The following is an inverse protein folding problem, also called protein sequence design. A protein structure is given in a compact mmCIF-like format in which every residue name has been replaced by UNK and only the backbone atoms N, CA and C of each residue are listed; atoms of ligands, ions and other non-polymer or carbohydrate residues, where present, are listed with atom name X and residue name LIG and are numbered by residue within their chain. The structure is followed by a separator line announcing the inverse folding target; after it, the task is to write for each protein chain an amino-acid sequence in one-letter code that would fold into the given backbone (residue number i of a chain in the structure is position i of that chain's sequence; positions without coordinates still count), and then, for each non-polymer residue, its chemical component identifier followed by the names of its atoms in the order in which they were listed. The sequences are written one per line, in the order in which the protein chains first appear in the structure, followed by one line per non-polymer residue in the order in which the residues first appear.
data_IF_045130628904
#
_entry.id   IF_045130628904
#
_cell.length_a   1.000
_cell.length_b   1.000
_cell.length_c   1.000
_cell.angle_alpha   90.00
_cell.angle_beta   90.00
_cell.angle_gamma   90.00
#
_symmetry.space_group_name_H-M   'P 1'
#
loop_
_entity.id
_entity.type
_entity.pdbx_description
1 polymer ?
#
# COMPACT_ATOMS: atom_id res chain seq x y z
N UNK A 1 -26.38 7.31 -18.31
CA UNK A 1 -25.54 7.07 -18.75
C UNK A 1 -24.45 6.01 -17.84
N UNK A 2 -24.37 4.70 -17.55
CA UNK A 2 -23.55 3.83 -17.08
C UNK A 2 -22.03 4.45 -16.94
N UNK A 3 -21.75 4.99 -15.92
CA UNK A 3 -20.24 5.59 -15.72
C UNK A 3 -19.56 4.16 -16.37
N UNK A 4 -18.65 4.13 -17.24
CA UNK A 4 -17.74 3.32 -17.69
C UNK A 4 -16.52 3.43 -16.75
N UNK A 5 -16.61 2.58 -15.41
CA UNK A 5 -15.62 2.72 -14.34
C UNK A 5 -14.33 2.14 -15.25
N UNK A 6 -13.32 2.76 -15.15
CA UNK A 6 -12.12 2.24 -15.78
C UNK A 6 -11.11 1.59 -14.83
N UNK A 7 -11.21 0.38 -15.13
CA UNK A 7 -10.87 -0.68 -14.14
C UNK A 7 -9.36 -0.53 -14.12
N UNK A 8 -8.70 -0.60 -12.14
CA UNK A 8 -8.00 0.11 -12.03
C UNK A 8 -6.91 -1.42 -11.55
N UNK A 9 -5.71 -1.15 -12.00
CA UNK A 9 -4.74 -2.00 -11.90
C UNK A 9 -3.69 -2.00 -10.43
N UNK A 10 -3.85 -2.70 -9.82
CA UNK A 10 -3.28 -2.78 -8.39
C UNK A 10 -2.48 -3.79 -8.20
N UNK A 11 -0.87 -3.01 -8.05
CA UNK A 11 0.64 -4.19 -7.30
C UNK A 11 0.17 -4.31 -5.64
N UNK A 12 0.38 -5.54 -5.38
CA UNK A 12 0.71 -6.21 -3.99
C UNK A 12 1.36 -6.32 -3.79
N UNK A 13 2.66 -5.98 -2.68
CA UNK A 13 4.00 -6.59 -3.13
C UNK A 13 3.86 -6.71 -1.20
N UNK A 14 3.84 -7.85 -0.70
CA UNK A 14 3.59 -8.46 0.50
C UNK A 14 4.97 -8.70 1.07
N UNK A 15 5.53 -8.31 1.95
CA UNK A 15 6.67 -8.00 2.17
C UNK A 15 6.81 -8.95 3.58
N UNK A 16 5.90 -8.94 4.50
CA UNK A 16 5.57 -9.74 5.76
C UNK A 16 5.94 -11.11 5.64
N UNK A 17 6.50 -11.77 6.72
CA UNK A 17 7.12 -13.07 6.84
C UNK A 17 5.73 -13.71 6.47
N UNK A 18 6.05 -15.37 6.77
CA UNK A 18 5.01 -16.53 6.78
C UNK A 18 4.58 -16.85 8.11
N UNK A 19 5.42 -16.53 8.94
CA UNK A 19 5.06 -16.59 10.35
C UNK A 19 3.98 -15.67 11.02
N UNK A 20 3.36 -14.78 10.36
CA UNK A 20 2.56 -13.70 10.75
C UNK A 20 1.34 -13.66 9.73
N UNK A 21 0.03 -13.13 10.16
CA UNK A 21 -0.84 -12.86 9.57
C UNK A 21 -0.77 -11.56 8.42
N UNK A 22 -0.45 -11.64 7.27
CA UNK A 22 -0.17 -11.14 5.97
C UNK A 22 -1.81 -9.95 5.19
N UNK A 23 -0.94 -9.25 5.49
CA UNK A 23 -2.12 -7.83 4.71
C UNK A 23 -2.58 -8.19 3.56
N UNK A 24 -1.45 -8.28 2.53
CA UNK A 24 -1.39 -8.48 1.36
C UNK A 24 -2.06 -9.27 0.39
N UNK A 25 -1.91 -10.85 1.48
CA UNK A 25 -3.28 -12.08 0.78
C UNK A 25 -4.32 -11.48 1.43
N UNK A 26 -4.74 -11.10 2.84
CA UNK A 26 -6.22 -10.57 3.12
C UNK A 26 -6.51 -9.70 2.12
N UNK A 27 -6.15 -9.10 1.80
CA UNK A 27 -6.47 -7.60 0.66
C UNK A 27 -6.35 -8.26 -0.97
N UNK A 28 -5.47 -9.69 -1.13
CA UNK A 28 -5.44 -9.90 -2.41
C UNK A 28 -6.95 -10.75 -2.63
N UNK A 29 -6.95 -11.54 -1.32
CA UNK A 29 -7.93 -12.45 -1.44
C UNK A 29 -9.91 -11.62 -1.53
N UNK A 30 -9.69 -10.77 -0.04
CA UNK A 30 -10.76 -9.63 -1.11
C UNK A 30 -11.24 -9.03 -2.11
N UNK A 31 -10.23 -8.89 -2.98
CA UNK A 31 -10.20 -8.13 -4.24
C UNK A 31 -10.78 -8.72 -4.84
N UNK A 32 -10.08 -10.49 -5.09
CA UNK A 32 -10.81 -11.35 -5.40
C UNK A 32 -12.40 -11.51 -5.35
N UNK A 33 -12.66 -11.72 -4.17
CA UNK A 33 -14.09 -11.57 -3.97
C UNK A 33 -14.88 -10.59 -4.06
N UNK A 34 -14.56 -9.34 -4.72
CA UNK A 34 -15.08 -7.91 -4.79
C UNK A 34 -15.09 -7.96 -6.71
N UNK A 35 -14.16 -9.00 -6.94
CA UNK A 35 -14.34 -9.06 -8.68
C UNK A 35 -15.58 -9.92 -9.13
N UNK A 36 -15.90 -10.78 -8.30
CA UNK A 36 -17.13 -11.61 -8.20
C UNK A 36 -18.47 -10.82 -8.08
N UNK A 37 -18.10 -10.07 -7.55
CA UNK A 37 -19.74 -8.77 -7.50
C UNK A 37 -19.63 -7.59 -8.33
N UNK A 38 -18.16 -7.20 -8.61
CA UNK A 38 -18.13 -6.06 -9.66
C UNK A 38 -17.21 -6.19 -10.56
N UNK A 39 -16.87 -7.03 -11.79
CA UNK A 39 -16.16 -7.86 -12.59
C UNK A 39 -14.76 -6.61 -12.79
N UNK A 40 -15.58 -5.34 -13.27
CA UNK A 40 -14.85 -4.10 -14.35
C UNK A 40 -14.03 -3.37 -12.97
N UNK A 41 -14.19 -3.32 -11.50
CA UNK A 41 -13.75 -2.09 -10.57
C UNK A 41 -12.44 -2.26 -10.55
N UNK A 42 -11.48 -3.64 -10.48
CA UNK A 42 -10.15 -3.74 -9.93
C UNK A 42 -9.88 -4.88 -10.88
N UNK A 43 -8.31 -4.97 -11.12
CA UNK A 43 -7.53 -5.77 -11.55
C UNK A 43 -6.48 -6.10 -10.61
N UNK A 44 -5.65 -7.33 -10.21
CA UNK A 44 -5.14 -6.95 -8.77
C UNK A 44 -3.94 -8.15 -9.33
N UNK A 45 -2.28 -7.50 -9.15
CA UNK A 45 -1.20 -8.34 -9.27
C UNK A 45 -0.92 -8.53 -7.65
N UNK A 46 -0.69 -9.60 -7.27
CA UNK A 46 0.34 -10.42 -5.48
C UNK A 46 1.54 -10.80 -5.89
N UNK A 47 2.48 -10.45 -5.17
CA UNK A 47 3.70 -10.95 -5.19
C UNK A 47 4.30 -10.88 -3.71
N UNK A 48 4.47 -11.86 -3.00
CA UNK A 48 4.97 -12.69 -2.06
C UNK A 48 6.31 -12.07 -2.24
N UNK A 49 6.48 -11.16 -1.46
CA UNK A 49 8.54 -10.52 -1.84
C UNK A 49 9.12 -11.72 -0.53
N UNK A 50 9.93 -12.07 -1.20
CA UNK A 50 10.98 -12.90 -0.68
C UNK A 50 12.60 -12.39 0.10
N UNK A 51 13.03 -11.58 -0.34
CA UNK A 51 14.10 -10.28 0.08
C UNK A 51 14.06 -8.91 -0.43
N UNK A 52 15.24 -8.12 -0.28
CA UNK A 52 15.09 -6.70 -0.25
C UNK A 52 15.52 -6.76 -2.28
N UNK A 53 16.43 -7.69 -2.37
CA UNK A 53 16.57 -7.63 -4.03
C UNK A 53 15.44 -8.01 -4.68
N UNK A 54 14.67 -9.00 -4.29
CA UNK A 54 12.99 -9.19 -5.28
C UNK A 54 12.34 -8.08 -5.18
N UNK A 55 12.14 -7.10 -3.73
CA UNK A 55 11.26 -6.15 -3.23
C UNK A 55 11.61 -4.97 -4.60
N UNK A 56 13.13 -4.54 -4.90
CA UNK A 56 13.80 -3.39 -5.30
C UNK A 56 13.49 -4.05 -6.87
N UNK A 57 13.86 -5.26 -7.36
CA UNK A 57 13.32 -5.52 -8.62
C UNK A 57 11.90 -5.37 -9.06
N UNK A 58 10.94 -5.45 -8.07
CA UNK A 58 9.66 -5.33 -8.48
C UNK A 58 9.28 -3.74 -8.59
N UNK A 59 9.68 -3.01 -7.75
CA UNK A 59 10.35 -1.31 -7.56
C UNK A 59 10.97 -1.04 -8.99
N UNK A 60 11.91 -1.68 -9.64
CA UNK A 60 12.24 -1.56 -11.02
C UNK A 60 11.98 -2.11 -12.06
N UNK A 61 10.64 -1.02 -12.91
CA UNK A 61 9.62 -1.36 -13.79
C UNK A 61 9.42 -0.04 -14.22
N UNK A 62 9.40 -0.31 -15.97
CA UNK A 62 8.24 1.03 -16.43
C UNK A 62 6.60 0.80 -16.69
N UNK A 63 6.45 0.02 -16.15
CA UNK A 63 5.07 -0.50 -15.71
C UNK A 63 3.78 0.67 -15.03
N UNK A 64 2.93 1.40 -15.16
CA UNK A 64 2.31 2.20 -14.95
C UNK A 64 1.32 1.21 -14.04
N UNK A 65 1.08 1.33 -12.87
CA UNK A 65 -0.25 1.35 -11.93
C UNK A 65 -0.82 2.50 -11.67
N UNK A 66 -2.17 1.57 -11.16
CA UNK A 66 -3.10 2.96 -10.44
C UNK A 66 -2.55 3.13 -9.01
N UNK A 67 -2.83 1.88 -8.30
CA UNK A 67 -2.00 1.61 -7.10
C UNK A 67 -0.91 0.68 -6.84
N UNK A 68 -0.07 1.09 -6.26
CA UNK A 68 0.92 -0.09 -5.29
C UNK A 68 0.60 0.24 -3.97
N UNK A 69 0.36 -1.35 -3.24
CA UNK A 69 0.22 -1.51 -2.32
C UNK A 69 1.39 -2.20 -1.64
N UNK A 70 1.93 -1.75 -0.66
CA UNK A 70 3.05 -2.34 -0.35
C UNK A 70 2.65 -2.89 1.51
N UNK A 71 2.61 -4.04 1.80
CA UNK A 71 2.27 -4.37 3.16
C UNK A 71 3.38 -5.35 3.51
N UNK A 72 4.03 -4.49 4.82
CA UNK A 72 5.59 -4.12 5.65
C UNK A 72 5.73 -4.21 6.38
N UNK A 73 6.91 -4.20 7.34
CA UNK A 73 7.27 -4.14 8.33
C UNK A 73 7.92 -2.67 8.40
N UNK A 74 7.98 -1.95 9.19
CA UNK A 74 8.71 -0.08 9.53
C UNK A 74 9.55 -0.53 10.53
N UNK A 75 10.59 0.18 10.83
CA UNK A 75 11.36 0.12 12.33
C UNK A 75 10.65 1.41 12.52
N UNK A 76 11.13 1.37 14.42
CA UNK A 76 10.63 2.35 15.13
C UNK A 76 11.80 2.68 15.88
N UNK A 77 12.57 2.13 16.69
CA UNK A 77 13.62 2.06 17.17
C UNK A 77 15.21 2.91 16.74
N UNK A 78 14.98 2.67 15.28
CA UNK A 78 16.27 3.81 14.81
C UNK A 78 15.29 4.91 13.79
N UNK A 79 16.13 5.69 14.38
CA UNK A 79 15.72 7.14 13.38
C UNK A 79 15.31 7.01 12.13
N UNK A 80 16.01 5.69 11.36
CA UNK A 80 15.48 5.39 10.40
C UNK A 80 14.55 4.77 9.98
N UNK A 81 13.95 5.68 8.38
CA UNK A 81 12.73 5.10 7.64
C UNK A 81 12.72 3.97 6.94
N UNK A 82 12.55 3.04 7.34
CA UNK A 82 12.71 1.96 6.10
C UNK A 82 11.42 0.85 6.24
N UNK A 83 11.61 0.19 5.10
CA UNK A 83 10.64 -0.74 4.63
C UNK A 83 11.26 -2.27 4.76
N UNK A 84 10.48 -3.38 5.04
CA UNK A 84 10.93 -4.92 5.30
C UNK A 84 10.06 -5.46 5.66
N UNK A 85 10.82 -6.86 5.90
CA UNK A 85 9.51 -8.21 6.38
C UNK A 85 9.83 -8.48 8.24
N UNK A 86 10.26 -6.71 8.82
CA UNK A 86 10.59 -7.32 10.12
C UNK A 86 11.78 -7.68 10.83
N UNK A 87 12.32 -8.51 9.89
CA UNK A 87 13.39 -9.83 10.62
C UNK A 87 14.83 -9.52 9.82
N UNK A 88 14.85 -10.14 8.26
CA UNK A 88 15.94 -10.50 7.76
C UNK A 88 16.69 -9.93 6.46
N UNK A 89 15.90 -8.44 6.59
CA UNK A 89 15.71 -7.79 5.47
C UNK A 89 15.01 -6.21 5.65
N UNK A 90 15.85 -5.31 5.34
CA UNK A 90 15.29 -3.81 5.24
C UNK A 90 15.48 -2.91 4.17
N UNK A 91 14.98 -2.17 3.42
CA UNK A 91 15.28 -1.08 2.42
C UNK A 91 15.17 0.13 2.84
N UNK A 92 16.06 0.74 2.76
CA UNK A 92 16.25 2.18 2.71
C UNK A 92 15.32 3.08 1.83
N UNK A 93 15.17 4.40 2.17
CA UNK A 93 14.68 5.60 1.32
C UNK A 93 15.61 5.69 -0.07
N UNK A 94 16.81 5.49 0.00
CA UNK A 94 17.81 5.73 -1.03
C UNK A 94 17.84 4.80 -1.82
N UNK A 95 17.86 3.19 -1.30
CA UNK A 95 18.35 2.27 -1.95
C UNK A 95 16.71 2.33 -2.73
N UNK A 96 15.56 2.53 -2.56
CA UNK A 96 14.06 2.86 -3.29
C UNK A 96 14.52 3.84 -4.32
N UNK A 97 14.67 4.88 -4.02
CA UNK A 97 15.07 5.85 -4.88
C UNK A 97 15.66 5.73 -5.95
N UNK A 98 17.20 5.33 -5.65
CA UNK A 98 17.81 4.23 -6.67
C UNK A 98 17.45 3.49 -7.76
N UNK A 99 16.56 2.54 -7.30
CA UNK A 99 15.75 1.55 -8.25
C UNK A 99 14.86 1.77 -8.83
N UNK A 100 13.73 2.88 -7.95
CA UNK A 100 11.92 2.89 -8.19
C UNK A 100 12.07 3.42 -9.35
N UNK A 101 11.76 2.33 -10.60
CA UNK A 101 11.19 3.31 -11.73
C UNK A 101 9.79 3.14 -12.17
N UNK A 102 8.82 2.37 -11.11
CA UNK A 102 7.99 2.48 -10.85
C UNK A 102 7.03 3.87 -10.93
N UNK A 103 5.89 3.90 -11.66
CA UNK A 103 4.97 5.33 -12.07
C UNK A 103 3.57 4.59 -11.23
N UNK A 104 2.81 5.37 -10.13
CA UNK A 104 1.88 5.65 -9.60
C UNK A 104 0.88 6.17 -9.27
N UNK A 105 -0.87 5.93 -9.58
CA UNK A 105 -1.34 7.35 -8.97
C UNK A 105 -1.20 7.05 -7.48
N UNK A 106 -1.38 5.93 -6.78
CA UNK A 106 -1.32 6.29 -5.12
C UNK A 106 -0.05 5.31 -4.94
N UNK A 107 0.63 5.08 -4.05
CA UNK A 107 1.96 3.96 -3.42
C UNK A 107 0.97 4.07 -1.88
N UNK A 108 0.55 3.24 -1.66
CA UNK A 108 0.21 3.20 0.02
C UNK A 108 1.19 1.94 0.03
N UNK A 109 2.61 2.51 1.56
CA UNK A 109 3.33 1.82 2.20
C UNK A 109 2.69 1.28 3.80
N UNK A 110 1.72 0.35 3.75
CA UNK A 110 1.41 0.03 5.17
C UNK A 110 2.29 -0.74 6.07
N UNK A 111 2.87 0.51 6.36
CA UNK A 111 4.12 -0.32 7.31
C UNK A 111 4.33 0.97 8.21
N UNK A 112 4.56 0.50 9.59
CA UNK A 112 4.69 1.17 10.73
C UNK A 112 5.44 2.30 10.75
N UNK A 113 5.25 3.46 11.16
CA UNK A 113 5.97 4.98 11.10
C UNK A 113 6.93 5.42 9.80
N UNK A 114 5.84 5.18 8.22
CA UNK A 114 6.43 5.31 7.25
C UNK A 114 6.25 6.76 6.83
N UNK A 115 5.06 7.35 6.99
CA UNK A 115 4.18 7.96 6.67
C UNK A 115 5.51 9.76 6.77
N UNK A 116 6.55 9.55 6.40
CA UNK A 116 7.85 10.39 6.14
C UNK A 116 8.17 11.11 4.71
N UNK A 117 8.68 12.34 4.86
CA UNK A 117 9.23 12.82 3.66
C UNK A 117 9.88 11.96 2.88
N UNK A 118 10.82 11.66 3.36
CA UNK A 118 12.07 10.85 2.89
C UNK A 118 11.61 9.75 2.27
N UNK A 119 10.95 8.93 2.61
CA UNK A 119 9.85 7.28 2.14
C UNK A 119 9.26 8.22 0.93
N UNK A 120 8.62 9.72 0.91
CA UNK A 120 7.89 9.93 -0.05
C UNK A 120 8.62 10.31 -1.20
N UNK A 121 9.65 11.11 -0.82
CA UNK A 121 10.30 11.18 -2.01
C UNK A 121 11.31 10.21 -2.62
N UNK A 122 11.24 8.57 -1.85
CA UNK A 122 11.67 7.69 -2.98
C UNK A 122 10.75 6.97 -4.02
N UNK A 123 9.22 7.18 -3.58
CA UNK A 123 8.22 7.02 -4.24
C UNK A 123 7.56 8.14 -5.25
N UNK A 124 8.95 9.28 -5.63
CA UNK A 124 8.56 10.63 -6.37
C UNK A 124 7.53 9.99 -7.68
N UNK A 125 7.68 8.91 -8.48
CA UNK A 125 7.13 8.56 -9.68
C UNK A 125 5.14 8.06 -9.30
N UNK A 126 4.85 8.70 -7.98
CA UNK A 126 3.64 8.53 -7.55
C UNK A 126 3.02 9.79 -7.09
N UNK A 127 1.64 10.21 -7.49
CA UNK A 127 0.83 11.27 -7.31
C UNK A 127 0.50 11.61 -5.42
N UNK A 128 -0.08 10.20 -4.97
CA UNK A 128 -0.05 10.42 -3.78
C UNK A 128 0.56 9.42 -3.08
N UNK A 129 0.96 9.48 -1.89
CA UNK A 129 1.70 8.35 -0.92
C UNK A 129 1.02 8.62 0.33
N UNK A 130 1.10 6.90 0.98
CA UNK A 130 -0.30 6.71 1.78
C UNK A 130 1.11 5.78 2.58
N UNK A 131 0.85 6.39 3.82
CA UNK A 131 1.64 5.24 5.02
C UNK A 131 0.97 6.03 6.84
N UNK A 132 0.94 5.01 7.52
CA UNK A 132 1.14 5.16 8.73
C UNK A 132 1.96 6.25 9.84
N UNK A 133 1.89 6.88 10.38
CA UNK A 133 2.70 7.65 11.29
C UNK A 133 2.99 7.09 12.91
N UNK A 134 2.72 6.16 12.88
CA UNK A 134 3.05 5.87 14.18
C UNK A 134 2.84 3.92 13.85
N UNK A 135 3.33 2.90 15.03
CA UNK A 135 3.14 1.79 15.01
C UNK A 135 1.58 1.41 15.18
N UNK A 136 1.19 0.68 14.13
CA UNK A 136 -0.29 -0.08 13.80
C UNK A 136 -0.90 -1.57 14.27
N UNK A 137 -1.31 -1.78 14.95
CA UNK A 137 -1.72 -3.30 15.06
C UNK A 137 -1.90 -3.92 13.63
N UNK A 138 -1.41 -4.67 13.39
CA UNK A 138 -1.93 -5.92 12.01
C UNK A 138 -3.61 -5.42 11.72
N UNK A 139 -4.22 -5.75 12.93
CA UNK A 139 -6.08 -5.77 12.33
C UNK A 139 -6.82 -5.06 11.93
N UNK A 140 -6.12 -3.79 12.67
CA UNK A 140 -6.84 -2.39 12.30
C UNK A 140 -5.68 -1.81 10.81
N UNK A 141 -4.76 -2.11 10.63
CA UNK A 141 -3.66 -1.90 9.22
C UNK A 141 -4.61 -2.61 8.38
N UNK A 142 -5.57 -3.66 8.31
CA UNK A 142 -5.81 -4.90 7.67
C UNK A 142 -7.34 -4.33 7.55
N UNK A 143 -8.17 -3.59 8.31
CA UNK A 143 -9.34 -3.31 8.38
C UNK A 143 -9.32 -1.74 7.64
N UNK A 144 -8.45 -0.96 7.68
CA UNK A 144 -8.49 0.09 7.30
C UNK A 144 -7.98 0.15 5.83
N UNK A 145 -7.05 -0.65 5.00
CA UNK A 145 -6.56 -0.72 4.07
C UNK A 145 -8.49 -1.12 3.10
N UNK A 146 -8.73 -2.51 3.72
CA UNK A 146 -10.34 -3.11 3.24
C UNK A 146 -11.09 -2.17 2.81
N UNK A 147 -11.08 -1.27 4.11
CA UNK A 147 -12.64 -0.41 3.97
C UNK A 147 -12.05 1.14 2.76
N UNK A 148 -10.49 1.26 2.86
CA UNK A 148 -9.99 1.86 2.36
C UNK A 148 -10.77 1.78 0.62
N UNK A 149 -9.67 0.57 0.25
CA UNK A 149 -10.30 -0.14 -0.86
C UNK A 149 -11.80 -0.62 -1.49
N UNK A 150 -12.37 -0.51 -0.96
CA UNK A 150 -14.13 -1.07 -1.01
C UNK A 150 -14.21 0.41 -1.03
N UNK A 151 -14.34 1.79 -0.46
CA UNK A 151 -14.51 2.88 -1.02
C UNK A 151 -14.17 3.96 -2.45
N UNK A 152 -12.66 3.65 -2.37
CA UNK A 152 -11.74 3.76 -3.46
C UNK A 152 -11.94 3.39 -5.06
N UNK A 153 -12.16 2.13 -5.13
CA UNK A 153 -12.20 1.44 -5.58
C UNK A 153 -13.58 0.76 -6.39
N UNK A 154 -13.93 -0.22 -5.56
CA UNK A 154 -15.50 -0.74 -5.43
C UNK A 154 -16.78 0.18 -5.68
N UNK A 155 -16.49 1.21 -4.77
CA UNK A 155 -17.43 2.31 -4.98
C UNK A 155 -17.52 3.53 -5.45
N UNK A 156 -16.13 3.67 -6.25
CA UNK A 156 -15.29 4.60 -7.23
C UNK A 156 -15.35 6.33 -7.11
N UNK A 157 -14.82 6.42 -5.18
CA UNK A 157 -15.17 7.64 -4.24
C UNK A 157 -13.95 8.26 -4.77
N UNK A 158 -13.75 9.15 -4.51
CA UNK A 158 -12.23 10.24 -4.84
C UNK A 158 -11.69 9.39 -3.09
N UNK A 159 -10.00 9.92 -3.44
CA UNK A 159 -8.98 9.48 -2.93
C UNK A 159 -9.13 9.87 -1.27
N UNK A 160 -9.69 11.37 -1.09
CA UNK A 160 -9.85 12.07 0.04
C UNK A 160 -10.83 11.37 0.45
N UNK A 161 -12.66 11.22 0.11
CA UNK A 161 -13.83 10.68 0.71
C UNK A 161 -13.37 8.69 1.15
N UNK A 162 -12.17 8.37 0.73
CA UNK A 162 -12.35 7.27 0.88
C UNK A 162 -10.95 7.53 1.75
N UNK A 163 -10.32 7.91 1.93
CA UNK A 163 -9.10 8.04 3.23
C UNK A 163 -10.39 8.23 4.29
N UNK A 164 -10.82 9.09 4.39
CA UNK A 164 -11.18 10.09 5.40
C UNK A 164 -12.18 8.73 5.86
N UNK A 165 -12.97 7.80 4.91
CA UNK A 165 -14.16 7.07 5.65
C UNK A 165 -13.38 6.08 6.37
N UNK A 166 -12.34 5.39 5.56
CA UNK A 166 -11.57 4.18 6.07
C UNK A 166 -10.80 5.00 7.52
N UNK A 167 -9.94 5.89 7.69
CA UNK A 167 -9.94 6.54 8.90
C UNK A 167 -10.62 6.23 9.98
N UNK A 168 -11.70 7.25 9.84
CA UNK A 168 -12.85 7.30 10.60
C UNK A 168 -13.22 5.60 11.18
N UNK A 169 -13.63 4.41 10.08
CA UNK A 169 -13.97 3.64 10.78
C UNK A 169 -13.03 2.65 11.08
N UNK A 170 -12.07 2.71 10.68
CA UNK A 170 -11.19 1.38 11.53
C UNK A 170 -10.69 2.18 12.58
N UNK A 171 -10.92 3.05 13.25
CA UNK A 171 -10.54 3.98 14.50
C UNK A 171 -9.09 4.28 14.44
N UNK A 172 -8.64 3.93 12.89
CA UNK A 172 -7.28 4.62 12.70
C UNK A 172 -6.76 5.74 12.22
N UNK A 173 -7.67 7.19 13.16
CA UNK A 173 -7.50 8.57 12.85
C UNK A 173 -6.36 9.01 13.44
N UNK A 174 -5.63 8.13 14.30
CA UNK A 174 -4.65 8.37 14.66
C UNK A 174 -3.06 8.22 13.95
N UNK A 175 -3.22 6.96 13.37
CA UNK A 175 -2.55 6.38 12.52
C UNK A 175 -2.06 6.74 11.26
N UNK A 176 -2.91 7.06 10.27
CA UNK A 176 -3.36 7.38 9.47
C UNK A 176 -4.01 8.86 9.55
N UNK A 177 -3.12 10.29 9.59
CA UNK A 177 -3.46 11.21 10.27
C UNK A 177 -3.55 11.94 8.64
N UNK A 178 -2.62 11.69 7.89
CA UNK A 178 -2.84 12.83 6.22
C UNK A 178 -2.29 11.51 5.39
N UNK A 179 -1.99 12.17 4.04
CA UNK A 179 -1.39 11.23 3.35
C UNK A 179 -0.63 12.55 2.88
N UNK A 180 0.28 12.62 1.63
CA UNK A 180 0.68 13.34 0.93
C UNK A 180 0.21 13.36 -0.90
N UNK A 181 -0.16 14.81 -1.44
CA UNK A 181 -0.42 14.48 -2.67
C UNK A 181 0.76 15.53 -3.60
#
# INVERSE_FOLDING_TARGET
MPYLMTQRHILILDCTTTQEPSEGRLLKDYLEICKLWKPSSASSLYFKVRGKRDFLNKLDTDKKYDIVHISAHGLAERSDVIVGNGTTWWATPEEIQERARLRARLVFVNACLNNRKAMREAFSGCKYFLAPNTSVRWDKAALFAILFYQRYIIKGSEMKNAFEYARTRSGAATDYPDYWE
#
